data_IF_681026967311
#
_entry.id   IF_681026967311
#
_cell.length_a   1.000
_cell.length_b   1.000
_cell.length_c   1.000
_cell.angle_alpha   90.00
_cell.angle_beta   90.00
_cell.angle_gamma   90.00
#
_symmetry.space_group_name_H-M   'P 1'
#
loop_
_entity.id
_entity.type
_entity.pdbx_description
1 polymer ?
#
# COMPACT_ATOMS: atom_id res chain seq x y z
N UNK A 1 18.20 -39.72 -4.43
CA UNK A 1 18.08 -39.25 -5.65
C UNK A 1 16.43 -38.58 -5.26
N UNK A 2 16.53 -37.24 -4.70
CA UNK A 2 15.36 -36.71 -4.08
C UNK A 2 15.64 -36.75 -2.77
N UNK A 3 15.84 -35.02 -2.47
CA UNK A 3 14.67 -34.15 -1.61
C UNK A 3 14.52 -32.79 -2.03
N UNK A 4 13.51 -32.12 -2.65
CA UNK A 4 13.64 -30.72 -2.94
C UNK A 4 13.55 -30.46 -1.60
N UNK A 5 14.50 -29.47 -2.07
CA UNK A 5 14.90 -28.06 -1.01
C UNK A 5 13.42 -27.37 -1.63
N UNK A 6 12.22 -27.47 -0.72
CA UNK A 6 11.27 -26.56 -0.54
C UNK A 6 11.56 -25.09 0.13
N UNK A 7 11.85 -24.31 -0.82
CA UNK A 7 11.85 -22.53 -0.58
C UNK A 7 11.30 -22.42 0.29
N UNK A 8 11.02 -21.98 1.39
CA UNK A 8 9.44 -21.55 1.84
C UNK A 8 9.34 -20.08 0.84
N UNK A 9 8.46 -20.42 0.39
CA UNK A 9 7.73 -19.17 -0.26
C UNK A 9 6.92 -18.25 0.78
N UNK A 10 7.63 -17.21 1.09
CA UNK A 10 7.79 -15.94 1.66
C UNK A 10 5.82 -15.64 1.52
N UNK A 11 4.59 -15.65 2.22
CA UNK A 11 3.76 -15.29 2.01
C UNK A 11 3.59 -13.79 2.41
N UNK A 12 4.03 -13.01 1.05
CA UNK A 12 4.51 -11.34 1.07
C UNK A 12 2.86 -10.71 0.49
N UNK A 13 2.02 -10.28 0.96
CA UNK A 13 0.97 -9.07 0.91
C UNK A 13 -0.01 -9.39 -0.21
N UNK A 14 -0.89 -10.46 0.31
CA UNK A 14 -2.00 -10.80 -0.47
C UNK A 14 -3.21 -9.58 0.16
N UNK A 15 -2.71 -8.63 -0.71
CA UNK A 15 -3.58 -7.01 -0.35
C UNK A 15 -4.44 -7.01 -1.50
N UNK A 16 -5.73 -7.20 -1.22
CA UNK A 16 -6.91 -6.71 -2.02
C UNK A 16 -8.04 -7.50 -2.96
N UNK A 17 -8.85 -7.75 -2.02
CA UNK A 17 -9.77 -8.89 -2.98
C UNK A 17 -10.69 -7.95 -3.77
N UNK A 18 -11.44 -8.86 -5.11
CA UNK A 18 -12.30 -8.30 -5.71
C UNK A 18 -13.81 -8.22 -5.28
N UNK A 19 -13.67 -6.63 -5.42
CA UNK A 19 -15.24 -6.20 -6.08
C UNK A 19 -14.85 -4.58 -5.62
N UNK A 20 -15.55 -4.01 -7.00
CA UNK A 20 -15.34 -2.44 -7.31
C UNK A 20 -13.80 -1.77 -6.61
N UNK A 21 -13.26 -1.14 -7.53
CA UNK A 21 -12.00 -0.92 -6.98
C UNK A 21 -12.43 0.81 -6.26
N UNK A 22 -12.33 0.56 -4.96
CA UNK A 22 -12.39 1.77 -4.18
C UNK A 22 -10.80 2.86 -4.27
N UNK A 23 -10.93 4.14 -4.39
CA UNK A 23 -9.62 4.61 -4.63
C UNK A 23 -8.63 4.53 -3.84
N UNK A 24 -9.48 4.32 -2.54
CA UNK A 24 -8.25 3.91 -1.49
C UNK A 24 -7.39 2.49 -1.77
N UNK A 25 -8.21 1.69 -2.23
CA UNK A 25 -7.09 0.39 -2.55
C UNK A 25 -6.08 0.78 -3.64
N UNK A 26 -6.60 1.59 -4.34
CA UNK A 26 -5.02 2.11 -5.47
C UNK A 26 -4.39 2.80 -4.53
N UNK A 27 -4.81 3.86 -3.57
CA UNK A 27 -3.56 5.10 -3.06
C UNK A 27 -2.85 4.43 -2.01
N UNK A 28 -3.63 3.59 -1.34
CA UNK A 28 -3.15 3.08 0.06
C UNK A 28 -1.46 2.64 -0.15
N UNK A 29 -1.06 1.68 -1.20
CA UNK A 29 -0.04 0.95 -1.91
C UNK A 29 1.13 1.55 -2.27
N UNK A 30 0.71 2.92 -3.13
CA UNK A 30 1.10 3.93 -3.93
C UNK A 30 1.85 4.57 -2.82
N UNK A 31 1.30 5.61 -1.46
CA UNK A 31 1.23 5.83 -0.67
C UNK A 31 2.63 4.93 -0.08
N UNK A 32 2.21 3.78 0.79
CA UNK A 32 3.15 2.89 1.45
C UNK A 32 4.40 3.03 0.96
N UNK A 33 4.30 2.93 -0.75
CA UNK A 33 5.80 2.38 -1.38
C UNK A 33 6.77 3.70 -1.20
N UNK A 34 5.41 4.81 -1.22
CA UNK A 34 6.62 5.44 -1.75
C UNK A 34 7.12 6.92 0.06
N UNK A 35 6.60 6.25 0.82
CA UNK A 35 6.59 6.78 2.53
C UNK A 35 7.56 5.80 2.71
N UNK A 36 7.83 4.57 2.59
CA UNK A 36 8.98 3.40 2.50
C UNK A 36 9.99 4.30 2.29
N UNK A 37 10.25 4.25 0.79
CA UNK A 37 11.27 4.76 0.28
C UNK A 37 11.56 6.30 1.03
N UNK A 38 10.79 7.13 1.39
CA UNK A 38 11.39 8.31 1.78
C UNK A 38 12.20 8.09 3.08
N UNK A 39 11.50 7.16 4.20
CA UNK A 39 11.63 6.35 5.49
C UNK A 39 12.99 6.30 5.26
N UNK A 40 13.29 5.01 4.50
CA UNK A 40 14.50 5.03 4.36
C UNK A 40 15.87 5.99 4.07
N UNK A 41 15.55 7.32 2.85
CA UNK A 41 16.27 8.11 2.85
C UNK A 41 16.40 9.14 4.30
N UNK A 42 15.49 9.18 4.36
CA UNK A 42 15.74 9.59 5.98
C UNK A 42 16.06 9.41 7.34
N UNK A 43 17.02 7.78 6.65
CA UNK A 43 17.22 6.71 7.89
C UNK A 43 15.81 6.89 9.19
N UNK A 44 14.84 7.04 9.12
CA UNK A 44 13.15 7.31 9.74
C UNK A 44 12.17 6.88 9.04
N UNK A 45 12.23 5.17 9.61
CA UNK A 45 11.08 4.49 8.78
C UNK A 45 9.66 4.97 9.34
N UNK A 46 9.82 5.30 10.99
CA UNK A 46 8.38 5.64 11.19
C UNK A 46 7.99 7.02 10.72
N UNK A 47 8.99 7.85 10.35
CA UNK A 47 8.28 9.22 9.61
C UNK A 47 8.05 9.05 8.55
N UNK A 48 8.83 8.21 7.51
CA UNK A 48 8.18 7.89 6.41
C UNK A 48 7.12 6.86 6.54
N UNK A 49 6.65 6.42 6.88
CA UNK A 49 5.28 4.95 7.00
C UNK A 49 4.18 5.94 7.17
N UNK A 50 4.49 6.88 8.51
CA UNK A 50 3.51 7.94 9.23
C UNK A 50 3.26 8.72 7.65
N UNK A 51 4.32 9.35 6.92
CA UNK A 51 4.06 10.41 5.90
C UNK A 51 3.16 9.67 4.68
N UNK A 52 3.51 8.66 4.40
CA UNK A 52 3.29 7.88 3.53
C UNK A 52 1.75 7.22 3.93
N UNK A 53 1.06 6.74 4.61
CA UNK A 53 0.05 6.39 5.06
C UNK A 53 -0.69 7.93 5.07
N UNK A 54 -0.16 8.83 5.56
CA UNK A 54 -0.91 10.07 5.57
C UNK A 54 -1.83 10.24 4.31
N UNK A 55 -0.40 10.39 3.13
CA UNK A 55 -0.70 10.89 2.08
C UNK A 55 -1.39 9.98 0.92
N UNK A 56 -1.06 8.74 1.12
CA UNK A 56 -1.74 7.78 0.59
C UNK A 56 -3.47 7.66 0.70
N UNK A 57 -3.27 7.42 2.08
CA UNK A 57 -4.87 7.91 2.82
C UNK A 57 -5.88 9.18 2.44
N UNK A 58 -5.31 9.94 2.23
CA UNK A 58 -5.83 11.37 2.11
C UNK A 58 -6.40 11.78 0.38
N UNK A 59 -5.00 11.27 -0.03
CA UNK A 59 -5.71 10.94 -1.77
C UNK A 59 -6.37 9.91 -2.40
N UNK A 60 -6.61 8.87 -1.82
CA UNK A 60 -7.58 7.52 -1.55
C UNK A 60 -8.74 8.42 -1.15
N UNK A 61 -9.10 9.08 0.01
CA UNK A 61 -10.55 9.31 0.16
C UNK A 61 -10.59 10.62 -0.21
N UNK A 62 -10.28 11.48 -0.69
CA UNK A 62 -10.31 13.10 -1.51
C UNK A 62 -10.88 12.38 -2.73
N UNK A 63 -10.28 11.46 -3.67
CA UNK A 63 -10.26 10.87 -4.77
C UNK A 63 -11.84 9.68 -4.37
N UNK A 64 -11.89 9.36 -3.49
CA UNK A 64 -13.33 8.55 -3.33
C UNK A 64 -14.55 9.21 -2.65
N UNK A 65 -14.15 10.75 -1.84
CA UNK A 65 -14.99 11.94 -1.99
C UNK A 65 -15.70 12.76 -3.70
N UNK A 66 -14.80 12.58 -4.27
CA UNK A 66 -15.16 13.04 -5.90
C UNK A 66 -15.80 12.17 -6.12
N UNK A 67 -15.58 10.88 -6.39
CA UNK A 67 -16.30 9.57 -7.05
C UNK A 67 -17.94 9.65 -6.68
N UNK A 68 -18.15 9.82 -5.14
CA UNK A 68 -19.17 9.39 -4.43
C UNK A 68 -19.95 10.76 -4.92
N UNK A 69 -19.54 12.02 -5.21
CA UNK A 69 -20.52 13.31 -5.78
C UNK A 69 -20.88 12.94 -6.89
N UNK A 70 -20.71 11.98 -7.75
CA UNK A 70 -21.34 11.30 -9.16
C UNK A 70 -22.31 10.21 -9.21
N UNK A 71 -22.70 10.28 -7.90
CA UNK A 71 -24.00 9.03 -7.66
C UNK A 71 -24.86 9.72 -7.17
#
# INVERSE_FOLDING_TARGET
MGELAEEPREPGADGQGSEQPSAIALYLPVGMCLGVAAGLILDNLAVGIGVGLALGVALGAAVDARRRGHQ
#
